data_IF_196419900324
#
_entry.id   IF_196419900324
#
_cell.length_a   1.000
_cell.length_b   1.000
_cell.length_c   1.000
_cell.angle_alpha   90.00
_cell.angle_beta   90.00
_cell.angle_gamma   90.00
#
_symmetry.space_group_name_H-M   'P 1'
#
loop_
_entity.id
_entity.type
_entity.pdbx_description
1 polymer ?
#
# COMPACT_ATOMS: atom_id res chain seq x y z
N UNK A 1 -6.44 -63.43 11.03
CA UNK A 1 -6.52 -62.37 11.65
C UNK A 1 -5.31 -61.97 10.75
N UNK A 2 -5.74 -60.82 10.06
CA UNK A 2 -4.92 -60.27 9.06
C UNK A 2 -5.45 -58.68 8.96
N UNK A 3 -4.90 -58.38 9.66
CA UNK A 3 -4.93 -56.68 9.84
C UNK A 3 -4.40 -55.91 8.56
N UNK A 4 -5.23 -55.37 7.70
CA UNK A 4 -4.90 -54.82 6.42
C UNK A 4 -4.63 -53.54 6.67
N UNK A 5 -2.99 -53.14 6.70
CA UNK A 5 -2.96 -51.65 7.21
C UNK A 5 -2.43 -51.11 5.57
N UNK A 6 -3.59 -49.90 5.83
CA UNK A 6 -3.92 -49.04 4.79
C UNK A 6 -2.82 -47.46 5.12
N UNK A 7 -2.00 -47.97 4.74
CA UNK A 7 -1.13 -46.32 4.62
C UNK A 7 -1.31 -45.62 3.80
N UNK A 8 -2.04 -44.63 4.50
CA UNK A 8 -2.99 -43.63 3.81
C UNK A 8 -1.00 -42.33 3.89
N UNK A 9 -1.18 -42.13 2.13
CA UNK A 9 -0.11 -40.65 2.30
C UNK A 9 -0.69 -39.85 2.14
N UNK A 10 -0.45 -39.12 3.35
CA UNK A 10 -0.90 -37.35 3.38
C UNK A 10 0.20 -36.56 2.90
N UNK A 11 -0.10 -36.25 1.63
CA UNK A 11 0.06 -34.62 0.92
C UNK A 11 0.32 -33.90 1.52
N UNK A 12 1.14 -33.44 2.56
CA UNK A 12 1.36 -32.33 2.75
C UNK A 12 1.10 -31.79 1.89
N UNK A 13 0.29 -30.63 1.50
CA UNK A 13 0.31 -29.34 0.44
C UNK A 13 1.12 -27.95 1.57
N UNK A 14 2.52 -27.59 1.02
CA UNK A 14 3.16 -26.61 1.14
C UNK A 14 2.09 -25.35 0.94
N UNK A 15 1.49 -24.89 1.40
CA UNK A 15 0.87 -23.29 1.13
C UNK A 15 1.95 -22.27 1.34
N UNK A 16 3.08 -22.20 0.30
CA UNK A 16 3.74 -20.97 0.64
C UNK A 16 2.93 -19.62 -0.35
N UNK A 17 2.10 -19.04 0.78
CA UNK A 17 1.54 -18.18 0.21
C UNK A 17 2.17 -16.82 -0.60
N UNK A 18 2.36 -16.60 -2.11
CA UNK A 18 2.90 -15.39 -2.36
C UNK A 18 2.95 -14.20 -1.76
N UNK A 19 3.79 -13.85 -2.12
CA UNK A 19 3.85 -12.13 -0.93
C UNK A 19 2.48 -11.04 -1.50
N UNK A 20 2.02 -10.57 -0.95
CA UNK A 20 0.52 -9.78 -1.73
C UNK A 20 0.95 -8.74 -2.46
N UNK A 21 0.36 -8.33 -4.02
CA UNK A 21 0.72 -7.27 -4.90
C UNK A 21 0.06 -5.94 -3.77
N UNK A 22 0.61 -4.64 -4.37
CA UNK A 22 0.31 -3.71 -4.26
C UNK A 22 -1.20 -3.49 -4.34
N UNK A 23 -2.01 -4.04 -5.07
CA UNK A 23 -3.16 -3.92 -5.14
C UNK A 23 -4.00 -4.06 -3.58
N UNK A 24 -3.58 -5.27 -3.26
CA UNK A 24 -4.30 -6.36 -2.52
C UNK A 24 -3.83 -4.73 -0.77
N UNK A 25 -2.61 -4.40 -0.99
CA UNK A 25 -2.37 -3.34 0.08
C UNK A 25 -3.53 -2.23 -0.03
N UNK A 26 -3.55 -1.52 -1.15
CA UNK A 26 -4.49 -0.42 -1.60
C UNK A 26 -5.70 -0.44 -1.22
N UNK A 27 -6.80 -2.01 -1.35
CA UNK A 27 -8.07 -2.26 -1.07
C UNK A 27 -7.89 -2.76 0.48
N UNK A 28 -7.39 -3.26 1.10
CA UNK A 28 -7.09 -3.53 2.51
C UNK A 28 -7.17 -1.79 3.19
N UNK A 29 -6.21 -1.59 2.88
CA UNK A 29 -6.26 0.12 3.47
C UNK A 29 -7.09 1.09 3.30
N UNK A 30 -7.51 0.93 2.10
CA UNK A 30 -8.26 2.21 2.08
C UNK A 30 -9.89 1.60 2.42
N UNK A 31 -10.27 0.58 1.94
CA UNK A 31 -10.90 0.18 2.65
C UNK A 31 -11.28 0.21 4.06
N UNK A 32 -10.05 0.04 4.94
CA UNK A 32 -9.86 0.56 6.38
C UNK A 32 -10.17 2.04 7.21
N UNK A 33 -10.06 2.90 5.53
CA UNK A 33 -10.15 4.13 5.97
C UNK A 33 -11.63 4.69 5.38
N UNK A 34 -12.32 3.54 5.34
CA UNK A 34 -13.58 3.87 4.22
C UNK A 34 -13.17 4.63 3.53
N UNK A 35 -12.52 4.63 2.67
CA UNK A 35 -11.98 5.16 1.06
C UNK A 35 -12.89 4.67 0.45
N UNK A 36 -12.50 5.00 -1.43
CA UNK A 36 -13.26 4.75 -2.13
C UNK A 36 -11.32 3.83 -2.92
N UNK A 37 -11.77 2.84 -3.34
CA UNK A 37 -10.77 2.15 -4.25
C UNK A 37 -10.43 2.31 -5.04
N UNK A 38 -8.98 2.81 -5.68
CA UNK A 38 -8.65 3.05 -7.01
C UNK A 38 -9.87 3.76 -7.93
N UNK A 39 -10.04 5.00 -7.50
CA UNK A 39 -11.28 6.04 -7.68
C UNK A 39 -10.43 6.51 -8.90
N UNK A 40 -11.42 6.50 -10.05
CA UNK A 40 -10.89 7.01 -11.48
C UNK A 40 -11.05 8.38 -11.73
N UNK A 41 -10.01 9.37 -11.94
CA UNK A 41 -10.46 10.59 -12.64
C UNK A 41 -10.76 10.86 -13.82
N UNK A 42 -11.25 11.81 -14.60
CA UNK A 42 -11.85 12.49 -15.65
C UNK A 42 -10.95 12.21 -16.69
N UNK A 43 -9.56 11.91 -16.73
CA UNK A 43 -8.99 11.80 -17.58
C UNK A 43 -8.07 10.67 -17.55
N UNK A 44 -8.43 9.61 -16.99
CA UNK A 44 -8.05 7.86 -16.95
C UNK A 44 -7.53 7.61 -16.12
N UNK A 45 -6.58 8.21 -15.33
CA UNK A 45 -5.62 8.27 -14.26
C UNK A 45 -6.26 7.77 -12.73
N UNK A 46 -6.02 6.62 -11.78
CA UNK A 46 -6.41 6.29 -10.96
C UNK A 46 -5.69 6.45 -9.69
N UNK A 47 -6.72 7.22 -8.04
CA UNK A 47 -6.22 7.47 -7.17
C UNK A 47 -6.63 6.27 -6.24
N UNK A 48 -5.49 5.91 -5.58
CA UNK A 48 -5.37 4.38 -5.27
C UNK A 48 -6.32 4.17 -4.21
N UNK A 49 -6.23 5.73 -2.92
CA UNK A 49 -7.38 5.49 -2.13
C UNK A 49 -8.33 6.57 -2.11
N UNK A 50 -9.18 7.02 -2.52
CA UNK A 50 -9.79 8.90 -2.03
C UNK A 50 -10.85 8.31 -0.76
N UNK A 51 -10.50 9.74 0.29
CA UNK A 51 -11.35 9.51 1.50
C UNK A 51 -12.34 10.92 1.54
N UNK A 52 -12.89 11.05 2.48
CA UNK A 52 -13.76 12.52 2.74
C UNK A 52 -12.68 13.69 2.39
N UNK A 53 -11.27 13.63 3.15
CA UNK A 53 -10.40 14.44 2.83
C UNK A 53 -8.69 14.29 2.26
N UNK A 54 -8.69 12.87 1.76
CA UNK A 54 -7.51 12.97 1.28
C UNK A 54 -7.61 11.99 0.28
N UNK A 55 -6.44 12.61 -0.80
CA UNK A 55 -6.09 11.81 -1.34
C UNK A 55 -4.90 10.82 -2.05
N UNK A 56 -5.10 9.92 -1.70
CA UNK A 56 -3.71 8.64 -1.41
C UNK A 56 -3.27 7.83 -2.14
N UNK A 57 -1.87 7.86 -2.49
CA UNK A 57 -1.29 7.07 -3.07
C UNK A 57 -0.81 6.02 -2.41
N UNK A 58 -1.00 4.79 -2.21
CA UNK A 58 -0.40 3.50 -1.49
C UNK A 58 0.75 2.56 -2.80
N UNK A 59 2.04 2.82 -1.97
CA UNK A 59 3.38 1.83 -2.86
C UNK A 59 3.79 1.53 -1.93
N UNK A 60 5.02 0.67 -2.44
CA UNK A 60 6.05 0.02 -1.82
C UNK A 60 6.84 1.30 -1.28
N UNK A 61 7.56 0.88 -0.24
CA UNK A 61 8.80 2.29 0.29
C UNK A 61 9.42 2.71 -0.71
N UNK A 62 10.34 1.72 -1.52
CA UNK A 62 11.28 1.65 -2.39
C UNK A 62 11.01 2.58 -3.49
N UNK A 63 9.62 3.03 -4.07
CA UNK A 63 8.75 3.74 -4.91
C UNK A 63 8.59 5.22 -4.53
N UNK A 64 8.94 6.05 -2.81
CA UNK A 64 8.95 7.00 -2.33
C UNK A 64 8.94 8.20 -2.86
N UNK A 65 9.98 8.49 -3.89
CA UNK A 65 10.14 9.49 -4.82
C UNK A 65 8.79 9.72 -5.80
N UNK A 66 8.38 8.88 -6.25
CA UNK A 66 7.21 8.34 -7.30
C UNK A 66 5.86 9.48 -6.28
N UNK A 67 5.83 8.42 -5.34
CA UNK A 67 4.31 8.84 -4.58
C UNK A 67 4.16 10.46 -4.17
N UNK A 68 5.50 11.06 -3.95
CA UNK A 68 5.02 12.24 -3.17
C UNK A 68 4.56 13.19 -4.86
N UNK A 69 5.22 12.94 -6.25
CA UNK A 69 4.42 13.65 -7.17
C UNK A 69 3.41 13.01 -7.37
N UNK A 70 2.70 11.91 -7.50
CA UNK A 70 1.59 11.56 -7.50
C UNK A 70 0.54 11.96 -6.57
N UNK A 71 1.13 11.89 -4.95
CA UNK A 71 0.04 12.67 -3.91
C UNK A 71 -0.23 14.00 -4.32
N UNK A 72 0.44 14.57 -4.89
CA UNK A 72 0.27 16.22 -5.21
C UNK A 72 -0.65 16.95 -5.82
N UNK A 73 0.03 15.82 -7.37
CA UNK A 73 -0.89 16.00 -8.51
C UNK A 73 -2.32 15.42 -7.84
N UNK A 74 -2.78 14.30 -6.99
CA UNK A 74 -4.01 14.13 -7.32
C UNK A 74 -4.63 14.69 -6.33
N UNK A 75 -4.32 15.13 -5.14
CA UNK A 75 -4.70 16.43 -3.89
C UNK A 75 -5.21 17.94 -4.90
N UNK A 76 -4.08 18.09 -5.88
CA UNK A 76 -4.50 19.39 -6.36
C UNK A 76 -5.94 19.07 -7.38
N UNK A 77 -6.11 18.13 -8.03
CA UNK A 77 -7.06 17.60 -8.90
C UNK A 77 -8.33 17.46 -8.23
N UNK A 78 -8.29 16.77 -6.98
CA UNK A 78 -9.76 16.53 -6.21
C UNK A 78 -9.90 18.04 -5.19
N UNK A 79 -9.05 18.38 -4.56
CA UNK A 79 -8.89 19.40 -3.68
C UNK A 79 -8.97 18.99 -1.84
N UNK A 80 -8.51 17.61 -2.02
CA UNK A 80 -8.28 16.79 -0.90
C UNK A 80 -7.05 17.01 -0.64
N UNK A 81 -6.53 16.59 0.71
CA UNK A 81 -4.68 16.58 1.26
C UNK A 81 -4.25 15.50 0.56
N UNK A 82 -3.05 15.60 0.21
CA UNK A 82 -2.46 14.58 -0.49
C UNK A 82 -1.64 13.32 0.90
N UNK A 83 -1.74 12.23 0.73
CA UNK A 83 -1.37 11.46 1.21
C UNK A 83 -0.45 10.44 0.52
N UNK A 84 0.49 9.85 1.46
CA UNK A 84 1.04 8.71 0.89
C UNK A 84 0.91 7.45 2.18
N UNK A 85 0.76 6.40 1.74
CA UNK A 85 1.10 5.15 2.60
C UNK A 85 2.22 4.39 2.47
N UNK A 86 3.26 4.40 2.34
CA UNK A 86 4.49 3.34 1.90
C UNK A 86 4.63 1.62 3.12
N UNK A 87 4.32 0.87 1.73
CA UNK A 87 4.40 -0.80 2.36
C UNK A 87 5.62 -1.20 2.31
N UNK A 88 5.74 -0.97 3.67
CA UNK A 88 7.41 -1.78 3.91
C UNK A 88 7.22 -3.38 4.32
N UNK A 89 8.13 -4.20 3.49
CA UNK A 89 8.53 -5.24 3.02
C UNK A 89 9.37 -6.54 4.41
N UNK A 90 10.03 -5.18 4.85
CA UNK A 90 11.24 -5.54 5.44
C UNK A 90 11.51 -4.53 6.17
N UNK A 91 12.53 -4.52 7.68
CA UNK A 91 12.72 -3.11 8.80
C UNK A 91 13.52 -2.45 8.04
N UNK A 92 14.63 -2.51 7.12
CA UNK A 92 15.45 -2.17 6.23
C UNK A 92 14.94 -0.71 5.51
N UNK A 93 13.74 -1.56 5.01
CA UNK A 93 12.56 -0.27 4.40
C UNK A 93 12.32 1.16 5.22
N UNK A 94 12.55 1.44 5.94
CA UNK A 94 12.16 2.02 7.21
C UNK A 94 12.90 3.42 7.13
N UNK A 95 14.45 3.04 6.15
CA UNK A 95 15.36 4.10 5.40
C UNK A 95 14.69 5.53 4.50
N UNK A 96 13.59 4.48 3.57
CA UNK A 96 12.65 5.31 2.69
C UNK A 96 11.66 6.37 3.47
N UNK A 97 10.82 5.33 4.51
CA UNK A 97 10.38 6.28 5.08
C UNK A 97 11.08 7.95 5.65
N UNK A 98 11.91 7.38 6.33
CA UNK A 98 13.00 8.54 6.83
C UNK A 98 13.17 9.27 5.66
N UNK A 99 13.40 9.24 4.77
CA UNK A 99 13.87 9.58 3.10
C UNK A 99 12.76 10.30 2.55
N UNK A 100 11.51 9.92 2.80
CA UNK A 100 9.90 10.70 2.61
C UNK A 100 10.06 11.64 4.00
N UNK A 101 10.39 11.43 4.63
CA UNK A 101 9.92 12.36 5.69
C UNK A 101 10.60 13.77 5.95
N UNK A 102 11.95 13.46 5.46
CA UNK A 102 13.05 14.35 5.04
C UNK A 102 12.78 15.57 4.15
N UNK A 103 11.91 14.56 3.05
CA UNK A 103 11.66 15.58 1.88
C UNK A 103 10.93 17.15 2.10
N UNK A 104 9.59 15.62 2.72
CA UNK A 104 8.40 16.48 3.04
C UNK A 104 8.91 17.80 4.19
N UNK A 105 9.74 17.59 4.86
CA UNK A 105 10.04 18.76 6.06
C UNK A 105 11.14 19.65 5.09
N UNK A 106 11.56 19.15 4.69
CA UNK A 106 12.87 20.55 4.11
C UNK A 106 12.14 21.37 2.90
N UNK A 107 11.35 20.89 2.59
CA UNK A 107 10.28 21.79 0.93
C UNK A 107 9.15 21.74 2.00
N UNK A 108 8.55 21.58 3.39
CA UNK A 108 7.05 21.97 3.38
C UNK A 108 5.97 21.43 2.62
N UNK A 109 6.27 19.78 2.39
CA UNK A 109 5.53 19.89 1.51
C UNK A 109 3.76 19.00 2.57
N UNK A 110 2.58 19.84 2.13
CA UNK A 110 1.17 19.49 2.71
C UNK A 110 1.04 18.01 2.45
N UNK A 111 1.65 16.95 2.78
CA UNK A 111 1.86 15.80 2.55
C UNK A 111 1.69 14.72 3.65
N UNK A 112 0.32 14.19 4.12
CA UNK A 112 0.73 13.43 5.07
C UNK A 112 1.02 11.44 4.61
N UNK A 113 2.38 11.25 5.54
CA UNK A 113 2.55 9.74 5.17
C UNK A 113 1.91 8.92 6.69
N UNK A 114 1.95 7.62 6.11
CA UNK A 114 1.46 6.39 7.12
C UNK A 114 2.31 5.61 6.49
N UNK A 115 2.24 4.49 7.17
CA UNK A 115 3.92 3.03 7.00
C UNK A 115 2.67 2.23 7.85
N UNK A 116 2.61 0.94 6.51
CA UNK A 116 2.09 -0.07 6.34
C UNK A 116 3.17 -1.12 6.34
N UNK A 117 3.36 -1.73 7.27
CA UNK A 117 4.68 -3.05 7.43
C UNK A 117 5.14 -2.97 8.98
N UNK A 118 6.44 -3.17 9.10
CA UNK A 118 7.07 -3.76 10.42
C UNK A 118 7.48 -3.01 11.07
#
# INVERSE_FOLDING_TARGET
MFTLFLMTFQLMFNTTSAAPNEHWYQDVWCKGMKGEVEYRLEDGRRIDCLTDTYAIEVEFAHKWPEAIGQSLDYSMLTNKNAGIVLILRKPTDQEHCQRLEKVIQHYQLPIRAWRLGP
#
